data_IF_288078101631
#
_entry.id   IF_288078101631
#
_cell.length_a   1.000
_cell.length_b   1.000
_cell.length_c   1.000
_cell.angle_alpha   90.00
_cell.angle_beta   90.00
_cell.angle_gamma   90.00
#
_symmetry.space_group_name_H-M   'P 1'
#
loop_
_entity.id
_entity.type
_entity.pdbx_description
1 polymer ?
#
# COMPACT_ATOMS: atom_id res chain seq x y z
N UNK A 1 -1.37 23.66 2.18
CA UNK A 1 -2.64 24.15 1.94
C UNK A 1 -3.27 23.14 1.57
N UNK A 2 -4.81 22.88 2.02
CA UNK A 2 -5.90 22.34 1.49
C UNK A 2 -5.84 22.08 -0.17
N UNK A 3 -6.32 21.02 -0.37
CA UNK A 3 -6.45 20.84 -1.84
C UNK A 3 -8.46 20.35 -2.32
N UNK A 4 -8.84 20.79 -3.04
CA UNK A 4 -9.73 21.12 -3.33
C UNK A 4 -10.22 19.81 -3.87
N UNK A 5 -9.50 18.86 -4.80
CA UNK A 5 -9.90 18.13 -5.22
C UNK A 5 -9.10 17.29 -5.00
N UNK A 6 -8.95 16.07 -3.64
CA UNK A 6 -7.81 15.55 -3.73
C UNK A 6 -8.10 14.13 -4.51
N UNK A 7 -6.72 13.37 -5.31
CA UNK A 7 -7.41 12.32 -5.99
C UNK A 7 -5.75 11.25 -6.00
N UNK A 8 -6.89 9.87 -5.74
CA UNK A 8 -6.17 8.95 -5.63
C UNK A 8 -6.90 7.24 -5.55
N UNK A 9 -6.07 6.67 -5.96
CA UNK A 9 -6.40 5.28 -5.30
C UNK A 9 -6.93 5.10 -3.89
N UNK A 10 -6.39 5.68 -2.92
CA UNK A 10 -7.07 5.43 -2.02
C UNK A 10 -7.90 6.34 -1.38
N UNK A 11 -9.24 6.09 -1.88
CA UNK A 11 -10.59 7.15 -2.12
C UNK A 11 -10.93 7.45 -0.48
N UNK A 12 -10.77 6.55 0.74
CA UNK A 12 -10.93 6.60 2.14
C UNK A 12 -9.99 7.56 2.31
N UNK A 13 -8.78 8.28 1.67
CA UNK A 13 -7.88 8.95 2.56
C UNK A 13 -7.76 10.38 1.42
N UNK A 14 -8.77 9.90 0.34
CA UNK A 14 -8.98 11.54 -0.70
C UNK A 14 -9.56 12.52 0.40
N UNK A 15 -8.84 13.32 1.11
CA UNK A 15 -9.04 13.92 1.91
C UNK A 15 -8.53 15.61 1.96
N UNK A 16 -8.92 16.80 1.24
CA UNK A 16 -8.21 17.46 0.58
C UNK A 16 -7.73 18.64 1.77
N UNK A 17 -8.51 18.79 3.18
CA UNK A 17 -8.89 19.23 4.51
C UNK A 17 -8.83 18.10 5.31
N UNK A 18 -8.33 17.46 5.81
CA UNK A 18 -8.90 16.67 6.93
C UNK A 18 -8.93 17.52 8.32
N UNK A 19 -9.75 17.08 9.03
CA UNK A 19 -10.42 17.61 10.37
C UNK A 19 -9.44 17.51 11.18
N UNK A 20 -8.54 16.54 11.19
CA UNK A 20 -7.23 16.48 12.16
C UNK A 20 -6.03 16.67 12.08
N UNK A 21 -6.33 17.45 10.38
CA UNK A 21 -4.49 17.77 9.63
C UNK A 21 -3.74 18.14 11.11
N UNK A 22 -4.03 19.27 10.88
CA UNK A 22 -3.09 20.39 12.26
C UNK A 22 -2.51 19.44 13.77
N UNK A 23 -3.62 18.81 14.18
CA UNK A 23 -3.41 17.71 15.75
C UNK A 23 -2.54 16.74 15.05
N UNK A 24 -2.59 16.07 14.09
CA UNK A 24 -1.74 15.03 13.30
C UNK A 24 -0.18 16.05 13.29
N UNK A 25 -0.10 17.14 12.61
CA UNK A 25 1.47 17.42 12.35
C UNK A 25 1.72 17.55 13.89
N UNK A 26 1.14 18.47 14.90
CA UNK A 26 1.48 18.74 16.14
C UNK A 26 2.15 17.30 17.04
N UNK A 27 1.14 16.81 16.74
CA UNK A 27 1.80 15.30 17.30
C UNK A 27 2.68 14.44 16.70
N UNK A 28 2.84 14.62 15.24
CA UNK A 28 3.99 14.20 14.71
C UNK A 28 5.51 15.06 15.48
N UNK A 29 5.20 16.33 15.27
CA UNK A 29 6.39 17.19 15.76
C UNK A 29 6.62 16.94 17.09
N UNK A 30 6.15 16.95 18.23
CA UNK A 30 6.37 16.37 19.54
C UNK A 30 6.72 15.30 20.00
N UNK A 31 6.32 14.03 19.17
CA UNK A 31 7.14 12.65 19.62
C UNK A 31 7.87 12.54 18.36
N UNK A 32 8.33 13.56 17.60
CA UNK A 32 10.15 13.44 16.82
C UNK A 32 9.56 12.75 15.80
N UNK A 33 8.75 12.33 15.37
CA UNK A 33 8.07 11.53 14.16
C UNK A 33 8.22 11.73 12.96
N UNK A 34 7.90 10.94 12.04
CA UNK A 34 7.77 11.44 10.48
C UNK A 34 6.67 11.13 9.46
N UNK A 35 6.41 11.68 8.62
CA UNK A 35 5.34 11.60 7.61
C UNK A 35 5.91 11.40 6.53
N UNK A 36 5.71 10.65 5.26
CA UNK A 36 5.90 10.14 4.13
C UNK A 36 4.58 10.21 3.16
N UNK A 37 4.97 11.23 1.82
CA UNK A 37 4.06 10.72 0.87
C UNK A 37 4.21 9.47 -0.11
N UNK A 38 3.47 8.74 -0.72
CA UNK A 38 3.63 7.89 -1.79
C UNK A 38 3.08 8.06 -3.04
N UNK A 39 3.29 7.30 -4.13
CA UNK A 39 2.68 7.72 -5.34
C UNK A 39 1.42 6.39 -5.78
N UNK A 40 0.51 6.59 -6.28
CA UNK A 40 -0.92 5.75 -6.71
C UNK A 40 -0.28 4.63 -6.75
N UNK A 41 0.89 4.07 -7.76
CA UNK A 41 1.89 3.10 -8.17
C UNK A 41 2.29 2.52 -6.97
N UNK A 42 2.57 2.92 -5.82
CA UNK A 42 3.21 2.53 -4.83
C UNK A 42 2.26 1.54 -3.66
N UNK A 43 1.16 2.66 -3.85
CA UNK A 43 0.09 1.85 -3.27
C UNK A 43 0.02 0.47 -3.59
N UNK A 44 -0.32 0.54 -4.69
CA UNK A 44 -1.03 -0.72 -5.57
C UNK A 44 0.30 -1.84 -5.06
N UNK A 45 1.50 -1.19 -5.36
CA UNK A 45 2.85 -2.57 -5.22
C UNK A 45 2.74 -2.74 -3.78
N UNK A 46 2.58 -1.78 -3.11
CA UNK A 46 2.33 -2.34 -1.26
C UNK A 46 1.18 -2.99 -1.04
N UNK A 47 0.03 -2.76 -1.79
CA UNK A 47 -1.56 -3.52 -1.58
C UNK A 47 -0.81 -4.97 -2.53
N UNK A 48 -0.20 -5.43 -3.19
CA UNK A 48 0.32 -6.72 -3.61
C UNK A 48 1.66 -7.22 -3.02
N UNK A 49 2.31 -6.37 -2.43
CA UNK A 49 3.61 -7.25 -1.74
C UNK A 49 2.89 -7.83 -0.39
N UNK A 50 1.79 -6.97 0.30
CA UNK A 50 1.45 -7.77 1.75
C UNK A 50 0.54 -8.96 1.51
N UNK A 51 -0.13 -8.91 0.07
CA UNK A 51 -1.04 -9.75 -0.22
C UNK A 51 -0.48 -11.15 -0.29
N UNK A 52 1.31 -10.76 -1.38
CA UNK A 52 1.83 -12.19 -1.27
C UNK A 52 2.91 -12.50 -0.43
N UNK A 53 2.85 -11.61 0.50
CA UNK A 53 4.24 -12.46 1.50
C UNK A 53 3.34 -12.73 2.94
N UNK A 54 2.35 -11.88 3.38
CA UNK A 54 1.89 -12.14 4.57
C UNK A 54 0.15 -12.63 4.20
N UNK A 55 -0.22 -12.91 3.02
CA UNK A 55 -1.71 -13.46 2.92
C UNK A 55 -2.96 -12.47 3.29
N UNK A 56 -2.17 -11.19 3.88
CA UNK A 56 -3.10 -10.11 3.79
C UNK A 56 -3.68 -9.32 2.91
N UNK A 57 -5.20 -9.45 1.94
CA UNK A 57 -5.73 -8.65 1.84
C UNK A 57 -6.56 -7.03 1.83
N UNK A 58 -5.34 -5.76 2.00
CA UNK A 58 -5.75 -4.93 2.25
C UNK A 58 -6.15 -3.74 1.17
N UNK A 59 -7.38 -2.89 1.94
CA UNK A 59 -8.02 -1.84 0.75
C UNK A 59 -6.32 -0.78 0.13
N UNK A 60 -6.81 0.04 -0.45
CA UNK A 60 -5.21 1.15 -1.22
C UNK A 60 -5.17 1.88 0.39
N UNK A 61 -5.99 1.87 1.48
CA UNK A 61 -5.31 2.86 2.68
C UNK A 61 -4.40 2.11 3.36
N UNK A 62 -4.19 0.58 3.42
CA UNK A 62 -3.07 -0.31 3.79
C UNK A 62 -2.10 -0.26 3.15
N UNK A 63 -2.47 -0.44 2.00
CA UNK A 63 -1.07 0.08 0.72
C UNK A 63 -0.52 1.68 1.37
N UNK A 64 -0.97 2.42 1.52
CA UNK A 64 -0.56 3.42 1.78
C UNK A 64 0.51 3.29 3.10
N UNK A 65 -0.27 3.22 4.37
CA UNK A 65 1.14 2.15 5.67
C UNK A 65 1.90 1.71 5.26
N UNK A 66 1.86 0.22 4.12
CA UNK A 66 3.00 0.02 3.74
C UNK A 66 4.01 0.35 2.67
N UNK A 67 3.47 1.32 1.90
CA UNK A 67 4.34 2.18 1.09
C UNK A 67 5.25 3.35 2.24
N UNK A 68 4.36 3.82 2.90
CA UNK A 68 5.09 4.84 3.84
C UNK A 68 6.28 3.97 4.48
N UNK A 69 5.95 3.15 4.92
CA UNK A 69 7.05 2.44 5.98
C UNK A 69 8.14 1.86 5.31
N UNK A 70 8.04 1.80 4.15
CA UNK A 70 9.10 1.40 2.97
C UNK A 70 9.92 2.65 2.79
N UNK A 71 9.02 3.94 2.54
CA UNK A 71 10.01 4.97 2.08
C UNK A 71 10.71 5.58 3.41
N UNK A 72 9.90 5.10 4.32
CA UNK A 72 10.74 5.90 5.72
C UNK A 72 11.94 5.05 6.13
N UNK A 73 11.53 3.76 5.69
CA UNK A 73 12.78 2.63 6.23
C UNK A 73 13.98 3.14 5.41
N UNK A 74 13.93 3.17 3.69
CA UNK A 74 14.76 3.74 2.97
C UNK A 74 15.79 5.31 3.39
N UNK A 75 14.55 5.67 3.99
CA UNK A 75 15.25 7.50 4.76
C UNK A 75 16.37 7.15 6.24
N UNK A 76 16.38 6.04 6.58
CA UNK A 76 16.82 5.16 7.85
C UNK A 76 16.06 6.20 9.25
N UNK A 77 14.41 6.19 9.31
CA UNK A 77 14.12 6.49 10.22
C UNK A 77 13.75 5.73 11.29
N UNK A 78 13.96 4.64 11.01
CA UNK A 78 13.97 3.44 11.70
C UNK A 78 15.04 2.50 11.31
N UNK A 79 15.92 1.75 12.33
CA UNK A 79 17.29 1.12 12.64
C UNK A 79 16.88 -0.39 12.12
N UNK A 80 17.76 -0.84 11.41
CA UNK A 80 17.65 -2.17 10.96
C UNK A 80 17.51 -3.09 12.04
N UNK A 81 16.64 -3.91 12.19
CA UNK A 81 16.01 -4.48 13.74
C UNK A 81 14.80 -4.41 14.38
N UNK A 82 14.41 -3.12 14.25
CA UNK A 82 13.25 -2.44 15.17
C UNK A 82 12.62 -3.08 14.95
N UNK A 83 11.24 -2.89 16.08
CA UNK A 83 10.25 -3.51 15.63
C UNK A 83 9.21 -2.51 15.30
N UNK A 84 8.32 -2.28 14.63
CA UNK A 84 7.78 -1.65 13.66
C UNK A 84 6.29 -2.43 13.52
N UNK A 85 5.19 -1.32 13.99
CA UNK A 85 3.85 -2.06 13.81
C UNK A 85 3.14 -1.23 12.71
N UNK A 86 2.69 -1.59 11.98
CA UNK A 86 1.71 -1.35 10.94
C UNK A 86 0.00 -1.22 10.67
N UNK A 87 -0.33 -0.23 10.96
CA UNK A 87 -1.89 -0.19 11.03
C UNK A 87 -2.56 -0.37 10.10
N UNK A 88 -2.87 -1.75 9.60
CA UNK A 88 -4.36 -2.35 8.46
C UNK A 88 -5.75 -1.67 9.19
N UNK A 89 -6.12 -0.72 8.84
CA UNK A 89 -7.16 -0.37 9.22
C UNK A 89 -8.63 -0.83 8.68
N UNK A 90 -8.51 -1.09 7.16
CA UNK A 90 -9.12 -1.49 6.19
C UNK A 90 -8.78 -2.47 5.54
N UNK A 91 -9.86 -3.48 5.02
CA UNK A 91 -9.92 -4.59 4.58
C UNK A 91 -10.64 -4.53 2.98
N UNK A 92 -10.12 -5.36 2.15
CA UNK A 92 -10.16 -5.18 0.78
C UNK A 92 -11.98 -5.61 0.56
N UNK A 93 -12.71 -6.23 1.01
CA UNK A 93 -14.14 -5.98 1.32
C UNK A 93 -15.00 -4.84 1.36
N UNK A 94 -14.03 -4.20 2.21
CA UNK A 94 -14.66 -2.93 1.62
C UNK A 94 -14.20 -1.68 0.83
N UNK A 95 -12.78 -1.61 0.78
CA UNK A 95 -12.92 -0.77 -0.58
C UNK A 95 -12.40 -1.11 -1.68
N UNK A 96 -12.85 -2.67 -1.80
CA UNK A 96 -12.01 -3.18 -3.09
C UNK A 96 -10.13 -3.56 -2.21
N UNK A 97 -10.27 -4.50 -4.21
CA UNK A 97 -8.58 -4.49 -4.27
C UNK A 97 -8.20 -4.07 -5.36
N UNK A 98 -7.07 -3.40 -5.33
CA UNK A 98 -5.92 -2.83 -6.49
C UNK A 98 -5.32 -3.43 -6.44
N UNK A 99 -4.76 -4.48 -7.72
CA UNK A 99 -3.83 -5.33 -7.70
C UNK A 99 -3.78 -5.34 -9.01
N UNK A 100 -2.08 -5.47 -9.38
CA UNK A 100 -2.30 -6.01 -10.93
C UNK A 100 -2.42 -7.27 -11.28
N UNK A 101 -2.51 -7.20 -12.81
CA UNK A 101 -2.93 -9.04 -13.26
C UNK A 101 -2.76 -10.32 -12.14
N UNK A 102 -3.13 -10.62 -12.02
CA UNK A 102 -2.46 -12.36 -11.25
C UNK A 102 -1.93 -12.93 -12.06
N UNK A 103 -1.80 -13.54 -12.95
CA UNK A 103 -1.40 -14.27 -13.95
C UNK A 103 -1.59 -13.94 -15.55
N UNK A 104 -0.56 -14.16 -16.10
CA UNK A 104 -0.42 -14.00 -17.59
C UNK A 104 -1.72 -14.25 -18.12
N UNK A 105 -2.56 -13.93 -18.79
CA UNK A 105 -3.67 -14.09 -19.95
C UNK A 105 -3.05 -15.18 -20.91
N UNK A 106 -3.78 -16.73 -21.09
CA UNK A 106 -3.73 -17.44 -22.35
C UNK A 106 -4.57 -17.51 -22.83
N UNK A 107 -4.20 -18.52 -23.59
CA UNK A 107 -5.33 -19.26 -24.62
C UNK A 107 -6.28 -20.31 -23.78
N UNK A 108 -7.10 -20.83 -24.01
CA UNK A 108 -7.91 -21.72 -23.27
C UNK A 108 -7.41 -23.53 -23.53
N UNK A 109 -6.04 -23.50 -23.39
CA UNK A 109 -5.69 -24.53 -23.95
C UNK A 109 -4.67 -25.25 -22.55
N UNK A 110 -4.82 -26.38 -22.99
CA UNK A 110 -4.16 -27.53 -22.08
C UNK A 110 -2.46 -27.27 -21.54
N UNK A 111 -1.66 -27.23 -23.08
CA UNK A 111 -0.57 -27.34 -23.20
C UNK A 111 -0.18 -26.03 -23.10
N UNK A 112 -0.55 -24.80 -23.24
CA UNK A 112 -0.06 -23.53 -23.20
C UNK A 112 -0.25 -23.45 -21.53
N UNK A 113 -1.25 -24.09 -21.14
CA UNK A 113 -1.25 -23.66 -19.28
C UNK A 113 0.12 -24.50 -18.35
N UNK A 114 0.21 -25.19 -19.30
CA UNK A 114 1.65 -26.36 -18.84
C UNK A 114 2.86 -25.64 -19.05
N UNK A 115 3.29 -24.97 -19.99
CA UNK A 115 4.13 -24.33 -20.34
C UNK A 115 4.26 -23.46 -19.51
N UNK A 116 3.19 -22.42 -19.44
CA UNK A 116 3.43 -20.65 -18.25
C UNK A 116 3.53 -21.42 -16.96
N UNK A 117 2.87 -22.45 -16.41
CA UNK A 117 2.48 -22.68 -15.56
C UNK A 117 4.38 -23.59 -14.94
N UNK A 118 5.18 -24.23 -15.78
CA UNK A 118 6.16 -24.46 -15.77
C UNK A 118 7.28 -23.59 -15.93
N UNK A 119 7.00 -22.48 -16.36
CA UNK A 119 7.93 -21.18 -16.53
C UNK A 119 7.69 -20.39 -14.86
N UNK A 120 6.50 -20.45 -14.26
CA UNK A 120 6.41 -19.58 -13.14
C UNK A 120 6.76 -20.44 -11.74
N UNK A 121 6.94 -21.92 -11.57
CA UNK A 121 7.30 -22.72 -10.85
C UNK A 121 8.84 -22.83 -11.01
N UNK A 122 9.64 -22.15 -12.13
CA UNK A 122 11.44 -22.49 -11.92
C UNK A 122 11.97 -21.84 -10.81
#
# INVERSE_FOLDING_TARGET
RPTRHPETVARSLAIGAPADGDGSVAVIRATGGSAAAVSDDDIVDACALLAQTEGVLAEPAGGVVVAAARALARRGVFASGESVVLYITGNAYKGGVVAPPLAAVIEPDADTFRDAYQEVLG
#
